data_IF_732172574439
#
_entry.id   IF_732172574439
#
_cell.length_a   1.000
_cell.length_b   1.000
_cell.length_c   1.000
_cell.angle_alpha   90.00
_cell.angle_beta   90.00
_cell.angle_gamma   90.00
#
_symmetry.space_group_name_H-M   'P 1'
#
loop_
_entity.id
_entity.type
_entity.pdbx_description
1 polymer ?
2 non-polymer ?
3 water ?
#
# COMPACT_ATOMS: atom_id res chain seq x y z
N UNK A 6 -8.42 11.11 14.77
CA UNK A 6 -8.49 9.88 15.56
C UNK A 6 -8.77 8.68 14.66
N UNK A 7 -7.70 8.00 14.25
CA UNK A 7 -7.84 6.83 13.39
C UNK A 7 -8.61 5.72 14.10
N UNK A 8 -9.38 4.97 13.32
CA UNK A 8 -10.17 3.85 13.83
C UNK A 8 -9.22 2.68 14.05
N UNK A 9 -9.18 2.17 15.28
CA UNK A 9 -8.29 1.06 15.61
C UNK A 9 -9.03 -0.27 15.74
N UNK A 10 -10.35 -0.22 15.81
CA UNK A 10 -11.16 -1.43 15.91
C UNK A 10 -11.23 -2.11 14.55
N UNK A 11 -11.01 -3.42 14.50
CA UNK A 11 -11.06 -4.14 13.23
C UNK A 11 -12.50 -4.41 12.80
N UNK A 12 -12.67 -4.65 11.50
CA UNK A 12 -13.98 -4.89 10.91
C UNK A 12 -13.77 -5.95 9.83
N UNK A 13 -13.10 -7.03 10.20
CA UNK A 13 -12.76 -8.12 9.27
C UNK A 13 -13.90 -8.90 8.61
N UNK A 14 -15.09 -8.87 9.20
CA UNK A 14 -16.22 -9.59 8.62
C UNK A 14 -17.11 -8.68 7.76
N UNK A 15 -16.72 -7.41 7.65
CA UNK A 15 -17.50 -6.46 6.85
C UNK A 15 -17.34 -6.74 5.36
N UNK A 16 -18.46 -6.90 4.65
CA UNK A 16 -18.43 -7.18 3.21
C UNK A 16 -17.61 -6.17 2.42
N UNK A 17 -17.61 -4.92 2.87
CA UNK A 17 -16.85 -3.88 2.19
C UNK A 17 -15.34 -4.04 2.37
N UNK A 18 -14.92 -4.47 3.55
CA UNK A 18 -13.50 -4.66 3.81
C UNK A 18 -13.03 -5.87 2.99
N UNK A 19 -13.86 -6.90 2.95
CA UNK A 19 -13.53 -8.10 2.20
C UNK A 19 -13.38 -7.78 0.71
N UNK A 20 -14.30 -6.97 0.19
CA UNK A 20 -14.26 -6.61 -1.22
C UNK A 20 -13.06 -5.75 -1.58
N UNK A 21 -12.62 -4.92 -0.64
CA UNK A 21 -11.46 -4.07 -0.88
C UNK A 21 -10.24 -4.94 -1.15
N UNK A 22 -10.06 -5.98 -0.34
CA UNK A 22 -8.92 -6.87 -0.52
C UNK A 22 -9.11 -7.84 -1.66
N UNK A 23 -10.36 -8.18 -1.96
CA UNK A 23 -10.63 -9.08 -3.08
C UNK A 23 -10.23 -8.32 -4.34
N UNK A 24 -10.48 -7.01 -4.33
CA UNK A 24 -10.13 -6.17 -5.46
C UNK A 24 -8.62 -6.16 -5.62
N UNK A 25 -7.90 -6.00 -4.51
CA UNK A 25 -6.45 -5.98 -4.58
C UNK A 25 -5.89 -7.33 -4.99
N UNK A 26 -6.48 -8.41 -4.47
CA UNK A 26 -6.03 -9.75 -4.81
C UNK A 26 -6.16 -9.98 -6.31
N UNK A 27 -7.34 -9.69 -6.85
CA UNK A 27 -7.59 -9.88 -8.27
C UNK A 27 -6.66 -9.02 -9.12
N UNK A 28 -6.29 -7.86 -8.58
CA UNK A 28 -5.39 -6.94 -9.26
C UNK A 28 -3.98 -7.52 -9.33
N UNK A 29 -3.61 -8.31 -8.32
CA UNK A 29 -2.29 -8.93 -8.27
C UNK A 29 -2.28 -10.27 -8.99
N UNK A 30 -3.45 -10.87 -9.16
CA UNK A 30 -3.57 -12.15 -9.84
C UNK A 30 -3.54 -11.92 -11.35
N UNK A 31 -2.34 -11.97 -11.92
CA UNK A 31 -2.15 -11.73 -13.34
C UNK A 31 -2.94 -12.62 -14.29
N UNK A 32 -2.64 -13.91 -14.31
CA UNK A 32 -3.34 -14.82 -15.22
C UNK A 32 -4.73 -15.19 -14.73
N UNK A 33 -5.12 -14.61 -13.60
CA UNK A 33 -6.44 -14.86 -13.05
C UNK A 33 -6.79 -16.30 -12.74
N UNK A 34 -5.81 -17.09 -12.31
CA UNK A 34 -6.07 -18.49 -11.97
C UNK A 34 -6.47 -18.60 -10.50
N UNK A 35 -6.78 -17.45 -9.89
CA UNK A 35 -7.20 -17.43 -8.50
C UNK A 35 -6.13 -17.56 -7.44
N UNK A 36 -4.87 -17.37 -7.82
CA UNK A 36 -3.79 -17.48 -6.85
C UNK A 36 -2.65 -16.53 -7.18
N UNK A 37 -1.87 -16.18 -6.17
CA UNK A 37 -0.73 -15.29 -6.37
C UNK A 37 0.47 -15.85 -5.63
N UNK A 38 1.65 -15.32 -5.94
CA UNK A 38 2.88 -15.77 -5.29
C UNK A 38 3.72 -14.56 -4.89
N UNK A 39 4.57 -14.75 -3.89
CA UNK A 39 5.45 -13.67 -3.46
C UNK A 39 6.41 -13.34 -4.60
N UNK A 40 6.76 -14.36 -5.39
CA UNK A 40 7.67 -14.17 -6.52
C UNK A 40 7.13 -13.10 -7.46
N UNK A 41 5.87 -13.24 -7.86
CA UNK A 41 5.22 -12.30 -8.76
C UNK A 41 5.09 -10.91 -8.15
N UNK A 42 4.80 -10.86 -6.85
CA UNK A 42 4.64 -9.60 -6.14
C UNK A 42 5.95 -8.83 -6.03
N UNK A 43 7.03 -9.51 -5.64
CA UNK A 43 8.32 -8.85 -5.50
C UNK A 43 8.87 -8.44 -6.87
N UNK A 44 8.57 -9.24 -7.89
CA UNK A 44 9.02 -8.91 -9.24
C UNK A 44 8.39 -7.58 -9.66
N UNK A 45 7.11 -7.42 -9.36
CA UNK A 45 6.37 -6.21 -9.69
C UNK A 45 7.02 -5.00 -9.03
N UNK A 46 7.33 -5.14 -7.75
CA UNK A 46 7.93 -4.07 -6.98
C UNK A 46 9.32 -3.67 -7.46
N UNK A 47 10.17 -4.66 -7.71
CA UNK A 47 11.55 -4.39 -8.10
C UNK A 47 11.88 -4.26 -9.58
N UNK A 48 11.37 -5.17 -10.40
CA UNK A 48 11.68 -5.15 -11.83
C UNK A 48 10.84 -4.18 -12.63
N UNK A 49 9.65 -3.88 -12.13
CA UNK A 49 8.72 -3.00 -12.81
C UNK A 49 8.65 -1.61 -12.19
N UNK A 50 8.09 -1.52 -10.99
CA UNK A 50 7.93 -0.24 -10.31
C UNK A 50 9.23 0.52 -10.04
N UNK A 51 10.16 -0.09 -9.31
CA UNK A 51 11.41 0.60 -9.03
C UNK A 51 12.22 0.97 -10.27
N UNK A 52 12.19 0.12 -11.29
CA UNK A 52 12.92 0.40 -12.51
C UNK A 52 12.38 1.65 -13.20
N UNK A 53 11.06 1.73 -13.33
CA UNK A 53 10.44 2.88 -13.98
C UNK A 53 10.53 4.16 -13.17
N UNK A 54 10.73 4.03 -11.86
CA UNK A 54 10.86 5.20 -11.00
C UNK A 54 12.34 5.55 -10.86
N UNK A 55 13.18 4.79 -11.56
CA UNK A 55 14.63 5.00 -11.55
C UNK A 55 15.27 5.00 -10.17
N UNK A 56 14.85 4.07 -9.32
CA UNK A 56 15.40 3.96 -7.98
C UNK A 56 16.84 3.44 -8.06
N UNK A 57 17.67 3.82 -7.09
CA UNK A 57 19.05 3.34 -7.06
C UNK A 57 18.99 1.89 -6.57
N UNK A 58 20.09 1.13 -6.72
CA UNK A 58 20.05 -0.26 -6.25
C UNK A 58 19.67 -0.35 -4.77
N UNK A 59 20.23 0.54 -3.95
CA UNK A 59 19.93 0.54 -2.53
C UNK A 59 18.48 0.90 -2.24
N UNK A 60 17.93 1.86 -2.99
CA UNK A 60 16.54 2.23 -2.77
C UNK A 60 15.66 1.08 -3.22
N UNK A 61 16.06 0.41 -4.30
CA UNK A 61 15.29 -0.71 -4.82
C UNK A 61 15.28 -1.85 -3.80
N UNK A 62 16.43 -2.10 -3.19
CA UNK A 62 16.55 -3.16 -2.19
C UNK A 62 15.74 -2.86 -0.93
N UNK A 63 15.83 -1.62 -0.45
CA UNK A 63 15.08 -1.22 0.74
C UNK A 63 13.59 -1.43 0.46
N UNK A 64 13.16 -1.02 -0.72
CA UNK A 64 11.76 -1.15 -1.12
C UNK A 64 11.38 -2.63 -1.20
N UNK A 65 12.29 -3.44 -1.73
CA UNK A 65 12.05 -4.87 -1.87
C UNK A 65 11.88 -5.52 -0.50
N UNK A 66 12.74 -5.13 0.44
CA UNK A 66 12.68 -5.68 1.79
C UNK A 66 11.35 -5.34 2.46
N UNK A 67 10.88 -4.11 2.25
CA UNK A 67 9.61 -3.69 2.83
C UNK A 67 8.44 -4.49 2.25
N UNK A 68 8.45 -4.69 0.94
CA UNK A 68 7.38 -5.44 0.28
C UNK A 68 7.38 -6.89 0.76
N UNK A 69 8.56 -7.50 0.82
CA UNK A 69 8.67 -8.88 1.29
C UNK A 69 8.10 -9.04 2.70
N UNK A 70 8.41 -8.09 3.58
CA UNK A 70 7.92 -8.14 4.95
C UNK A 70 6.41 -7.97 5.02
N UNK A 71 5.87 -7.05 4.22
CA UNK A 71 4.43 -6.78 4.19
C UNK A 71 3.66 -8.03 3.77
N UNK A 72 4.04 -8.62 2.65
CA UNK A 72 3.34 -9.81 2.18
C UNK A 72 3.67 -11.11 2.92
N UNK A 73 4.88 -11.21 3.48
CA UNK A 73 5.20 -12.39 4.26
C UNK A 73 4.36 -12.29 5.53
N UNK A 74 3.96 -11.06 5.86
CA UNK A 74 3.13 -10.85 7.02
C UNK A 74 1.75 -11.43 6.78
N UNK A 75 1.45 -11.73 5.51
CA UNK A 75 0.17 -12.31 5.13
C UNK A 75 0.29 -13.82 4.96
N UNK A 76 1.45 -14.36 5.33
CA UNK A 76 1.68 -15.79 5.21
C UNK A 76 2.19 -16.21 3.84
N UNK A 77 2.64 -15.25 3.04
CA UNK A 77 3.15 -15.55 1.72
C UNK A 77 4.64 -15.82 1.74
N UNK A 78 5.10 -16.64 0.80
CA UNK A 78 6.51 -16.98 0.69
C UNK A 78 6.84 -17.35 -0.74
N UNK A 79 8.12 -17.29 -1.09
CA UNK A 79 8.54 -17.62 -2.44
C UNK A 79 8.25 -19.08 -2.76
N UNK A 80 7.75 -19.33 -3.96
CA UNK A 80 7.46 -20.69 -4.38
C UNK A 80 6.14 -21.28 -3.92
N UNK A 81 5.33 -20.49 -3.22
CA UNK A 81 4.04 -20.99 -2.75
C UNK A 81 2.87 -20.18 -3.28
N UNK A 82 1.92 -20.86 -3.91
CA UNK A 82 0.74 -20.20 -4.46
C UNK A 82 -0.30 -19.99 -3.37
N UNK A 83 -0.80 -18.76 -3.27
CA UNK A 83 -1.80 -18.42 -2.26
C UNK A 83 -3.16 -18.11 -2.87
N UNK A 84 -4.21 -18.68 -2.29
CA UNK A 84 -5.57 -18.45 -2.74
C UNK A 84 -6.12 -17.29 -1.92
N UNK A 85 -7.18 -16.65 -2.40
CA UNK A 85 -7.75 -15.51 -1.69
C UNK A 85 -8.12 -15.73 -0.22
N UNK A 86 -8.96 -16.74 0.07
CA UNK A 86 -9.33 -16.97 1.47
C UNK A 86 -8.12 -17.03 2.41
N UNK A 87 -7.09 -17.76 2.01
CA UNK A 87 -5.90 -17.88 2.84
C UNK A 87 -5.16 -16.55 2.89
N UNK A 88 -5.16 -15.84 1.77
CA UNK A 88 -4.50 -14.54 1.70
C UNK A 88 -5.22 -13.58 2.63
N UNK A 89 -6.55 -13.65 2.65
CA UNK A 89 -7.34 -12.77 3.50
C UNK A 89 -7.11 -13.06 4.98
N UNK A 90 -7.06 -14.34 5.36
CA UNK A 90 -6.83 -14.61 6.78
C UNK A 90 -5.44 -14.12 7.14
N UNK A 91 -4.53 -14.20 6.18
CA UNK A 91 -3.18 -13.73 6.41
C UNK A 91 -3.19 -12.22 6.57
N UNK A 92 -4.03 -11.54 5.80
CA UNK A 92 -4.10 -10.09 5.91
C UNK A 92 -4.68 -9.68 7.25
N UNK A 93 -5.60 -10.48 7.79
CA UNK A 93 -6.17 -10.17 9.09
C UNK A 93 -5.05 -10.23 10.14
N UNK A 94 -4.14 -11.20 9.99
CA UNK A 94 -3.03 -11.33 10.93
C UNK A 94 -2.08 -10.15 10.79
N UNK A 95 -1.80 -9.75 9.55
CA UNK A 95 -0.93 -8.59 9.32
C UNK A 95 -1.57 -7.37 9.98
N UNK A 96 -2.86 -7.17 9.72
CA UNK A 96 -3.58 -6.03 10.29
C UNK A 96 -3.49 -5.98 11.81
N UNK A 97 -3.75 -7.09 12.48
CA UNK A 97 -3.66 -7.09 13.94
C UNK A 97 -2.22 -6.86 14.39
N UNK A 98 -1.25 -7.40 13.66
CA UNK A 98 0.15 -7.21 14.03
C UNK A 98 0.52 -5.73 13.88
N UNK A 99 0.00 -5.11 12.83
CA UNK A 99 0.25 -3.70 12.58
C UNK A 99 -0.39 -2.83 13.65
N UNK A 100 -1.63 -3.15 14.01
CA UNK A 100 -2.33 -2.38 15.03
C UNK A 100 -1.65 -2.54 16.39
N UNK A 101 -1.01 -3.69 16.60
CA UNK A 101 -0.31 -3.91 17.86
C UNK A 101 0.91 -2.99 17.89
N UNK A 102 1.63 -2.90 16.77
CA UNK A 102 2.80 -2.03 16.70
C UNK A 102 2.37 -0.58 16.91
N UNK A 103 1.26 -0.20 16.26
CA UNK A 103 0.73 1.15 16.39
C UNK A 103 0.46 1.44 17.87
N UNK A 104 -0.15 0.47 18.55
CA UNK A 104 -0.47 0.61 19.96
C UNK A 104 0.77 0.74 20.85
N UNK A 105 1.92 0.36 20.31
CA UNK A 105 3.18 0.42 21.06
C UNK A 105 4.07 1.56 20.58
N UNK A 106 3.55 2.35 19.66
CA UNK A 106 4.28 3.48 19.09
C UNK A 106 5.51 2.97 18.35
N UNK A 107 5.37 1.78 17.76
CA UNK A 107 6.44 1.16 16.99
C UNK A 107 6.08 1.33 15.52
N UNK A 108 7.08 1.59 14.66
CA UNK A 108 6.80 1.77 13.23
C UNK A 108 6.18 0.53 12.61
N UNK A 109 5.14 0.74 11.82
CA UNK A 109 4.44 -0.35 11.16
C UNK A 109 5.09 -0.69 9.84
N UNK A 110 4.74 -1.85 9.30
CA UNK A 110 5.28 -2.29 8.03
C UNK A 110 4.78 -1.36 6.92
N UNK A 111 3.54 -0.88 7.04
CA UNK A 111 3.04 0.01 6.01
C UNK A 111 3.74 1.37 6.10
N UNK A 112 4.12 1.79 7.31
CA UNK A 112 4.84 3.06 7.45
C UNK A 112 6.23 2.91 6.81
N UNK A 113 6.91 1.81 7.11
CA UNK A 113 8.24 1.59 6.54
C UNK A 113 8.20 1.44 5.03
N UNK A 114 7.16 0.79 4.51
CA UNK A 114 7.02 0.65 3.06
C UNK A 114 6.88 2.06 2.52
N UNK A 115 6.10 2.88 3.24
CA UNK A 115 5.91 4.26 2.84
C UNK A 115 7.22 5.00 2.78
N UNK A 116 8.04 4.85 3.82
CA UNK A 116 9.34 5.51 3.84
C UNK A 116 10.13 5.14 2.59
N UNK A 117 10.07 3.87 2.20
CA UNK A 117 10.82 3.43 1.03
C UNK A 117 10.31 4.05 -0.26
N UNK A 118 8.99 4.21 -0.38
CA UNK A 118 8.43 4.80 -1.59
C UNK A 118 8.74 6.29 -1.61
N UNK A 119 8.54 6.94 -0.47
CA UNK A 119 8.81 8.37 -0.34
C UNK A 119 10.26 8.72 -0.65
N UNK A 120 11.19 7.86 -0.22
CA UNK A 120 12.60 8.14 -0.47
C UNK A 120 12.92 8.10 -1.96
N UNK A 121 12.28 7.20 -2.69
CA UNK A 121 12.51 7.09 -4.12
C UNK A 121 12.10 8.40 -4.79
N UNK A 122 11.11 9.08 -4.21
CA UNK A 122 10.61 10.35 -4.74
C UNK A 122 11.26 11.57 -4.08
N UNK A 123 12.12 11.34 -3.09
CA UNK A 123 12.77 12.44 -2.39
C UNK A 123 13.98 12.97 -3.16
N UNK A 124 13.75 13.99 -3.98
CA UNK A 124 14.81 14.59 -4.78
C UNK A 124 15.36 15.87 -4.18
N UNK A 125 14.61 16.96 -4.30
CA UNK A 125 15.05 18.25 -3.77
C UNK A 125 14.95 18.27 -2.25
N UNK A 126 14.90 17.08 -1.65
CA UNK A 126 14.81 16.98 -0.21
C UNK A 126 13.47 17.43 0.34
N UNK A 127 12.47 17.54 -0.53
CA UNK A 127 11.13 17.96 -0.11
C UNK A 127 10.67 17.12 1.07
N UNK A 128 11.10 15.86 1.10
CA UNK A 128 10.71 14.97 2.17
C UNK A 128 9.23 14.65 2.09
N UNK A 129 8.64 14.94 0.94
CA UNK A 129 7.22 14.68 0.71
C UNK A 129 7.01 14.17 -0.70
N UNK A 130 5.76 13.99 -1.09
CA UNK A 130 5.43 13.53 -2.43
C UNK A 130 4.49 14.54 -3.06
N UNK A 131 4.79 14.95 -4.29
CA UNK A 131 3.95 15.91 -4.99
C UNK A 131 2.84 15.17 -5.72
N UNK A 132 1.85 15.93 -6.19
CA UNK A 132 0.74 15.34 -6.92
C UNK A 132 1.23 14.61 -8.17
N UNK A 133 2.16 15.22 -8.90
CA UNK A 133 2.69 14.58 -10.11
C UNK A 133 3.43 13.29 -9.79
N UNK A 134 4.17 13.27 -8.68
CA UNK A 134 4.89 12.08 -8.28
C UNK A 134 3.91 10.97 -7.93
N UNK A 135 2.84 11.31 -7.22
CA UNK A 135 1.85 10.30 -6.87
C UNK A 135 1.13 9.83 -8.13
N UNK A 136 0.92 10.73 -9.08
CA UNK A 136 0.25 10.35 -10.32
C UNK A 136 1.10 9.30 -11.02
N UNK A 137 2.41 9.49 -10.97
CA UNK A 137 3.33 8.54 -11.58
C UNK A 137 3.23 7.21 -10.86
N UNK A 138 3.22 7.24 -9.53
CA UNK A 138 3.12 6.00 -8.77
C UNK A 138 1.83 5.25 -9.09
N UNK A 139 0.71 5.97 -9.13
CA UNK A 139 -0.55 5.32 -9.42
C UNK A 139 -0.53 4.59 -10.75
N UNK A 140 0.09 5.22 -11.73
CA UNK A 140 0.18 4.66 -13.08
C UNK A 140 1.15 3.49 -13.17
N UNK A 141 2.35 3.68 -12.64
CA UNK A 141 3.38 2.66 -12.70
C UNK A 141 3.07 1.42 -11.86
N UNK A 142 2.50 1.62 -10.68
CA UNK A 142 2.15 0.50 -9.82
C UNK A 142 0.87 -0.14 -10.34
N UNK A 143 0.05 0.66 -11.02
CA UNK A 143 -1.20 0.17 -11.56
C UNK A 143 -2.36 0.20 -10.58
N UNK A 144 -2.10 0.61 -9.35
CA UNK A 144 -3.15 0.66 -8.35
C UNK A 144 -4.17 1.77 -8.61
N UNK A 145 -3.71 2.88 -9.19
CA UNK A 145 -4.56 4.03 -9.48
C UNK A 145 -4.00 4.79 -10.68
N UNK A 146 -4.12 4.21 -11.88
CA UNK A 146 -3.61 4.85 -13.10
C UNK A 146 -4.30 6.15 -13.50
N UNK A 147 -5.58 6.28 -13.17
CA UNK A 147 -6.35 7.47 -13.52
C UNK A 147 -5.87 8.73 -12.81
N UNK A 148 -5.57 9.77 -13.59
CA UNK A 148 -5.12 11.04 -13.03
C UNK A 148 -6.18 11.60 -12.09
N UNK A 149 -7.44 11.41 -12.47
CA UNK A 149 -8.55 11.89 -11.66
C UNK A 149 -8.57 11.22 -10.29
N UNK A 150 -8.33 9.92 -10.25
CA UNK A 150 -8.33 9.22 -8.96
C UNK A 150 -7.15 9.66 -8.10
N UNK A 151 -6.03 9.98 -8.74
CA UNK A 151 -4.85 10.43 -8.01
C UNK A 151 -5.11 11.83 -7.46
N UNK A 152 -5.86 12.63 -8.20
CA UNK A 152 -6.17 13.98 -7.73
C UNK A 152 -7.17 13.84 -6.58
N UNK A 153 -8.02 12.83 -6.66
CA UNK A 153 -9.01 12.58 -5.61
C UNK A 153 -8.26 12.22 -4.33
N UNK A 154 -7.18 11.45 -4.45
CA UNK A 154 -6.39 11.07 -3.29
C UNK A 154 -5.86 12.32 -2.60
N UNK A 155 -5.32 13.25 -3.38
CA UNK A 155 -4.79 14.46 -2.78
C UNK A 155 -5.87 15.37 -2.20
N UNK A 156 -7.06 15.38 -2.81
CA UNK A 156 -8.14 16.20 -2.27
C UNK A 156 -8.63 15.58 -0.97
N UNK A 157 -8.55 14.25 -0.92
CA UNK A 157 -8.98 13.49 0.25
C UNK A 157 -8.07 13.70 1.45
N UNK A 158 -6.76 13.67 1.22
CA UNK A 158 -5.79 13.83 2.30
C UNK A 158 -5.55 15.26 2.75
N UNK A 159 -4.97 15.40 3.94
CA UNK A 159 -4.63 16.71 4.47
C UNK A 159 -3.22 16.94 3.94
N UNK A 160 -3.07 17.94 3.08
CA UNK A 160 -1.77 18.25 2.48
C UNK A 160 -1.13 19.45 3.17
N UNK A 161 0.16 19.68 2.89
CA UNK A 161 0.81 20.84 3.49
C UNK A 161 0.43 22.04 2.64
N UNK A 162 0.92 23.22 3.00
CA UNK A 162 0.57 24.42 2.26
C UNK A 162 1.03 24.43 0.81
N UNK A 163 2.02 23.60 0.48
CA UNK A 163 2.53 23.53 -0.89
C UNK A 163 1.72 22.54 -1.72
N UNK A 164 0.79 21.86 -1.07
CA UNK A 164 -0.05 20.89 -1.76
C UNK A 164 0.58 19.52 -1.87
N UNK A 165 1.56 19.24 -1.01
CA UNK A 165 2.23 17.95 -1.04
C UNK A 165 1.75 17.04 0.08
N UNK A 166 1.98 15.75 -0.10
CA UNK A 166 1.57 14.73 0.86
C UNK A 166 2.78 14.28 1.69
N UNK A 167 2.56 14.05 2.98
CA UNK A 167 3.65 13.59 3.85
C UNK A 167 3.39 12.15 4.28
N UNK A 168 4.46 11.44 4.62
CA UNK A 168 4.36 10.02 4.98
C UNK A 168 3.50 9.70 6.21
N UNK A 169 3.40 10.63 7.15
CA UNK A 169 2.58 10.37 8.33
C UNK A 169 1.10 10.37 7.95
N UNK A 170 0.71 11.31 7.09
CA UNK A 170 -0.67 11.38 6.63
C UNK A 170 -1.01 10.15 5.81
N UNK A 171 -0.13 9.77 4.89
CA UNK A 171 -0.42 8.60 4.07
C UNK A 171 -0.46 7.33 4.92
N UNK A 172 0.43 7.22 5.90
CA UNK A 172 0.45 6.04 6.78
C UNK A 172 -0.86 5.95 7.55
N UNK A 173 -1.27 7.08 8.10
CA UNK A 173 -2.50 7.22 8.87
C UNK A 173 -3.70 6.79 8.03
N UNK A 174 -3.72 7.24 6.78
CA UNK A 174 -4.80 6.91 5.87
C UNK A 174 -4.78 5.42 5.52
N UNK A 175 -3.59 4.91 5.23
CA UNK A 175 -3.44 3.51 4.86
C UNK A 175 -3.78 2.55 5.99
N UNK A 176 -3.48 2.92 7.23
CA UNK A 176 -3.81 2.06 8.36
C UNK A 176 -5.32 1.86 8.37
N UNK A 177 -6.04 2.96 8.18
CA UNK A 177 -7.49 2.90 8.19
C UNK A 177 -8.07 2.28 6.92
N UNK A 178 -7.41 2.51 5.79
CA UNK A 178 -7.89 1.96 4.53
C UNK A 178 -7.67 0.45 4.41
N UNK A 179 -6.46 0.00 4.71
CA UNK A 179 -6.17 -1.43 4.58
C UNK A 179 -6.56 -2.27 5.79
N UNK A 180 -6.41 -1.71 6.98
CA UNK A 180 -6.66 -2.48 8.20
C UNK A 180 -7.98 -2.40 8.94
N UNK A 181 -8.52 -1.21 9.14
CA UNK A 181 -9.74 -1.08 9.94
C UNK A 181 -11.02 -0.58 9.28
N UNK A 182 -10.98 -0.32 7.98
CA UNK A 182 -12.14 0.18 7.26
C UNK A 182 -12.62 1.47 7.94
N UNK A 183 -11.66 2.35 8.21
CA UNK A 183 -11.90 3.64 8.85
C UNK A 183 -12.73 4.52 7.89
N UNK A 184 -13.88 5.03 8.37
CA UNK A 184 -14.75 5.88 7.54
C UNK A 184 -13.98 7.06 6.96
N UNK A 185 -13.03 7.56 7.74
CA UNK A 185 -12.21 8.70 7.32
C UNK A 185 -11.31 8.33 6.14
N UNK A 186 -11.00 7.05 6.01
CA UNK A 186 -10.12 6.59 4.94
C UNK A 186 -10.88 6.28 3.66
N UNK A 187 -12.19 6.06 3.76
CA UNK A 187 -12.95 5.76 2.56
C UNK A 187 -12.76 6.88 1.55
N UNK A 188 -12.55 6.50 0.30
CA UNK A 188 -12.35 7.46 -0.77
C UNK A 188 -10.89 7.79 -1.02
N UNK A 189 -10.01 7.20 -0.22
CA UNK A 189 -8.57 7.45 -0.34
C UNK A 189 -8.02 7.31 -1.76
N UNK A 190 -8.53 6.33 -2.50
CA UNK A 190 -8.07 6.09 -3.86
C UNK A 190 -9.08 6.44 -4.94
N UNK A 191 -10.02 7.33 -4.64
CA UNK A 191 -11.03 7.69 -5.62
C UNK A 191 -11.77 6.43 -6.04
N UNK A 192 -11.96 6.24 -7.34
CA UNK A 192 -12.64 5.03 -7.82
C UNK A 192 -11.63 3.94 -8.13
N UNK A 193 -10.35 4.20 -7.84
CA UNK A 193 -9.30 3.23 -8.13
C UNK A 193 -9.40 1.94 -7.33
N UNK A 194 -9.74 2.07 -6.05
CA UNK A 194 -9.87 0.92 -5.17
C UNK A 194 -11.08 1.18 -4.28
N UNK A 195 -12.03 0.23 -4.22
CA UNK A 195 -13.23 0.41 -3.39
C UNK A 195 -12.92 0.41 -1.89
X LIG B 1 1.19 0.31 -3.14
X LIG B 1 1.17 1.28 -2.10
X LIG B 1 0.23 0.58 -1.02
X LIG B 1 -0.14 -0.58 -1.52
X LIG B 1 -1.04 -1.59 -0.87
X LIG B 1 -1.30 -2.74 -1.60
X LIG B 1 -0.67 -2.88 -2.97
X LIG B 1 0.14 -1.94 -3.52
X LIG B 1 0.43 -0.69 -2.75
X LIG B 1 2.63 1.56 -1.56
X LIG B 1 2.67 2.65 -0.50
X LIG B 1 2.62 4.07 -0.88
X LIG B 1 2.65 5.10 0.11
X LIG B 1 2.74 4.73 1.51
X LIG B 1 2.80 3.33 1.91
X LIG B 1 2.76 2.29 0.90
X LIG B 1 2.78 5.72 2.41
X LIG B 1 -0.09 1.05 0.06
X LIG B 1 -2.17 -3.83 -1.17
X LIG B 1 -2.06 -5.14 -1.79
X LIG B 1 -2.95 -6.20 -1.38
X LIG B 1 -3.95 -5.97 -0.35
X LIG B 1 -4.06 -4.68 0.27
X LIG B 1 -3.19 -3.63 -0.13
X LIG B 1 -4.78 -6.97 0.01
X LIG B 1 0.69 -2.20 -4.90
X LIG B 1 1.86 -3.13 -4.94
X LIG B 1 3.18 -2.59 -5.20
X LIG B 1 4.34 -3.48 -5.24
X LIG B 1 4.17 -4.90 -5.02
X LIG B 1 2.85 -5.44 -4.75
X LIG B 1 1.69 -4.57 -4.71
X LIG B 1 0.66 2.46 -2.78
X LIG B 1 -0.66 2.11 -3.11
#
# INVERSE_FOLDING_TARGET
>A
MSSKYAVKLKTDFDNPRWIKRHKHMFDFLDINGNGKITLDEIVSKASDDICAKLEATPEQTKRHQVCVEAFFRGCGMEYGKEIAFPQFLDGFKQLATSELKKWARNEPTLIREWGDAVFDIFDKDGSGTITLDEWKAYGKISGISPSQEDCEATFRHCDLDNSGDLDVDEMTRQHLGFWYTLDPEADGLYGNGVP
>B hetero
1 CZH N1 C2 C3 N4 C5 C6 N7 C8 C9 C10 C11 C12 C13 C14 C15 C16 O17 O18 C19 C20 C21 C22 C23 C24 O25 C26 C27 C28 C29 C30 C31 C32 O33 O34
#
